data_IF_207011785009
#
_entry.id   IF_207011785009
#
_cell.length_a   1.000
_cell.length_b   1.000
_cell.length_c   1.000
_cell.angle_alpha   90.00
_cell.angle_beta   90.00
_cell.angle_gamma   90.00
#
_symmetry.space_group_name_H-M   'P 1'
#
loop_
_entity.id
_entity.type
_entity.pdbx_description
1 polymer ?
#
# COMPACT_ATOMS: atom_id res chain seq x y z
N UNK A 1 6.18 0.37 -26.58
CA UNK A 1 6.12 -0.23 -24.72
C UNK A 1 5.16 0.31 -24.60
N UNK A 2 4.35 -0.37 -24.10
CA UNK A 2 3.29 -0.17 -23.00
C UNK A 2 3.94 -0.41 -21.62
N UNK A 3 3.85 0.78 -20.59
CA UNK A 3 4.10 0.04 -19.23
C UNK A 3 3.02 0.11 -18.43
N UNK A 4 3.22 -0.77 -17.45
CA UNK A 4 2.11 -1.16 -16.20
C UNK A 4 2.72 -1.04 -15.10
N UNK A 5 2.08 0.16 -14.31
CA UNK A 5 2.43 0.55 -12.80
C UNK A 5 1.70 -0.33 -11.84
N UNK A 6 1.96 -1.53 -11.66
CA UNK A 6 1.09 -2.05 -10.91
C UNK A 6 1.29 -1.72 -9.56
N UNK A 7 0.44 -1.57 -8.78
CA UNK A 7 -0.05 -0.88 -7.41
C UNK A 7 -1.02 -1.49 -6.35
N UNK A 8 -1.07 -3.03 -6.38
CA UNK A 8 -1.59 -3.46 -5.48
C UNK A 8 -2.07 -3.32 -4.05
N UNK A 9 -0.62 -3.16 -3.50
CA UNK A 9 -0.57 -2.71 -2.34
C UNK A 9 1.24 -2.04 -2.38
N UNK A 10 0.75 -1.02 -1.74
CA UNK A 10 2.31 0.48 -1.87
C UNK A 10 3.18 -0.51 -1.86
N UNK A 11 3.46 -1.33 -1.10
CA UNK A 11 5.01 -2.31 -0.78
C UNK A 11 5.52 -3.31 -2.01
N UNK A 12 4.02 -3.76 -3.14
CA UNK A 12 4.19 -4.09 -4.06
C UNK A 12 4.42 -3.56 -5.43
N UNK A 13 4.98 -2.37 -5.23
CA UNK A 13 4.34 -1.24 -6.26
C UNK A 13 5.61 -1.37 -7.52
N UNK A 14 5.51 -1.92 -8.56
CA UNK A 14 6.36 -1.93 -9.58
C UNK A 14 6.04 -1.70 -10.86
N UNK A 15 6.41 -1.34 -12.15
CA UNK A 15 6.58 -1.23 -13.48
C UNK A 15 7.07 -2.48 -14.29
N UNK A 16 6.01 -2.47 -14.96
CA UNK A 16 6.27 -3.89 -16.07
C UNK A 16 5.93 -3.33 -17.63
N UNK A 17 6.71 -3.89 -17.95
CA UNK A 17 7.10 -3.54 -19.87
C UNK A 17 6.86 -4.15 -20.78
N UNK A 18 5.65 -4.28 -21.89
CA UNK A 18 5.48 -5.38 -22.67
C UNK A 18 5.55 -4.22 -24.18
N UNK A 19 4.70 -4.91 -24.87
CA UNK A 19 4.09 -4.67 -26.68
C UNK A 19 2.39 -4.36 -26.51
N UNK A 20 2.20 -3.95 -27.20
CA UNK A 20 0.31 -3.72 -27.47
C UNK A 20 -0.19 -5.01 -28.49
N UNK A 21 0.73 -5.85 -28.58
CA UNK A 21 0.79 -6.91 -29.21
C UNK A 21 0.34 -8.51 -28.55
N UNK A 22 0.96 -8.38 -27.35
CA UNK A 22 0.85 -9.34 -26.46
C UNK A 22 -0.24 -9.73 -25.81
N UNK A 23 -0.64 -10.72 -25.59
CA UNK A 23 -1.55 -11.52 -24.98
C UNK A 23 -1.77 -11.05 -23.61
N UNK A 24 -3.29 -10.59 -22.99
CA UNK A 24 -3.64 -9.96 -21.69
C UNK A 24 -3.13 -11.49 -20.47
N UNK A 25 -3.07 -12.97 -21.14
CA UNK A 25 -2.92 -13.93 -20.50
C UNK A 25 -1.30 -14.04 -19.91
N UNK A 26 -0.64 -13.70 -20.83
CA UNK A 26 1.10 -13.35 -20.63
C UNK A 26 1.45 -12.52 -20.09
N UNK A 27 0.88 -11.07 -19.68
CA UNK A 27 0.95 -10.09 -19.32
C UNK A 27 0.46 -10.53 -17.79
N UNK A 28 -0.88 -10.60 -17.49
CA UNK A 28 -1.28 -11.57 -15.82
C UNK A 28 -0.11 -12.43 -15.92
N UNK A 29 0.15 -13.71 -16.28
CA UNK A 29 1.43 -14.80 -15.94
C UNK A 29 2.81 -13.85 -15.45
N UNK A 30 2.91 -13.14 -15.95
CA UNK A 30 4.52 -12.28 -15.83
C UNK A 30 4.51 -11.64 -14.25
N UNK A 31 3.49 -10.26 -14.70
CA UNK A 31 3.16 -9.31 -13.58
C UNK A 31 2.78 -10.09 -12.14
N UNK A 32 1.67 -11.32 -12.19
CA UNK A 32 1.29 -12.15 -11.01
C UNK A 32 3.03 -13.14 -10.48
N UNK A 33 3.90 -13.71 -11.62
CA UNK A 33 5.31 -13.99 -10.99
C UNK A 33 6.25 -12.97 -10.32
N UNK A 34 6.19 -11.87 -10.99
CA UNK A 34 6.82 -10.13 -10.26
C UNK A 34 6.37 -10.05 -8.71
N UNK A 35 5.11 -9.82 -9.05
CA UNK A 35 4.41 -9.87 -7.75
C UNK A 35 4.65 -11.05 -6.58
N UNK A 36 4.62 -12.35 -6.76
CA UNK A 36 4.52 -12.86 -5.73
C UNK A 36 6.28 -13.30 -5.40
N UNK A 37 7.02 -13.20 -6.32
CA UNK A 37 8.84 -12.73 -6.23
C UNK A 37 8.94 -11.96 -5.42
N UNK A 38 8.66 -10.56 -5.42
CA UNK A 38 8.78 -9.27 -4.43
C UNK A 38 7.25 -9.93 -3.32
N UNK A 39 6.73 -10.71 -2.91
CA UNK A 39 6.44 -10.92 -1.94
C UNK A 39 7.51 -11.72 -1.30
N UNK A 40 8.12 -12.77 -1.86
CA UNK A 40 8.42 -13.97 -1.56
C UNK A 40 10.13 -13.05 -1.29
N UNK A 41 10.89 -12.37 -1.72
CA UNK A 41 11.81 -11.59 -1.39
C UNK A 41 11.64 -11.04 0.18
N UNK A 42 10.56 -9.86 0.27
CA UNK A 42 10.48 -9.35 1.37
C UNK A 42 10.14 -9.91 2.51
N UNK A 43 9.38 -11.40 2.54
CA UNK A 43 9.63 -12.63 3.40
C UNK A 43 10.81 -13.04 3.72
N UNK A 44 11.61 -13.29 2.45
CA UNK A 44 12.90 -13.60 2.78
C UNK A 44 13.92 -12.69 3.63
N UNK A 45 14.00 -11.51 2.98
CA UNK A 45 14.35 -10.28 3.78
C UNK A 45 14.25 -10.49 5.42
N UNK A 46 12.92 -10.18 5.76
CA UNK A 46 12.41 -10.63 7.21
C UNK A 46 12.60 -11.19 7.89
N UNK A 47 13.08 -12.58 7.24
CA UNK A 47 13.56 -13.94 7.97
C UNK A 47 14.69 -13.77 8.47
N UNK A 48 15.43 -13.44 7.23
CA UNK A 48 17.24 -13.49 7.33
C UNK A 48 17.64 -12.28 8.34
N UNK A 49 17.00 -11.04 8.58
CA UNK A 49 17.13 -10.00 9.57
C UNK A 49 16.28 -10.96 10.81
N UNK A 50 15.63 -11.35 11.11
CA UNK A 50 15.64 -12.28 12.38
C UNK A 50 17.02 -13.35 12.48
N UNK A 51 16.81 -14.35 11.33
CA UNK A 51 18.23 -15.19 11.92
C UNK A 51 19.30 -14.37 11.66
N UNK A 52 20.09 -13.15 11.24
CA UNK A 52 21.11 -12.35 11.59
C UNK A 52 21.30 -12.22 13.08
N UNK A 53 19.90 -11.95 13.85
CA UNK A 53 19.78 -11.49 15.04
C UNK A 53 19.99 -12.57 16.33
N UNK A 54 19.35 -13.66 15.73
CA UNK A 54 18.75 -14.72 16.61
C UNK A 54 19.11 -16.08 16.48
N UNK A 55 19.58 -16.32 15.27
CA UNK A 55 20.21 -17.90 14.55
C UNK A 55 18.89 -18.57 13.68
N UNK A 56 19.64 -19.08 13.13
CA UNK A 56 18.52 -20.16 12.35
C UNK A 56 17.50 -21.37 13.67
N UNK A 57 17.08 -21.74 13.23
CA UNK A 57 15.79 -22.28 13.90
C UNK A 57 15.84 -23.63 14.10
N UNK A 58 15.75 -24.52 15.03
CA UNK A 58 16.26 -26.02 14.90
C UNK A 58 14.82 -26.42 15.18
N UNK A 59 14.61 -28.00 15.31
CA UNK A 59 13.23 -29.12 15.29
C UNK A 59 12.82 -28.65 16.58
N UNK A 60 13.64 -28.20 18.05
CA UNK A 60 12.92 -28.02 19.12
C UNK A 60 12.47 -26.66 19.50
N UNK A 61 12.44 -25.84 18.21
CA UNK A 61 11.95 -24.26 18.77
C UNK A 61 13.39 -23.45 18.68
N UNK A 62 14.81 -24.59 19.28
CA UNK A 62 16.13 -24.04 19.85
C UNK A 62 16.55 -23.47 18.59
N UNK A 63 17.47 -21.91 19.29
CA UNK A 63 18.14 -21.31 18.55
C UNK A 63 19.85 -21.19 18.44
N UNK A 64 20.45 -22.07 17.49
CA UNK A 64 22.03 -22.20 17.54
C UNK A 64 22.29 -20.06 17.59
N UNK A 65 23.55 -20.38 17.84
CA UNK A 65 24.03 -19.90 17.97
C UNK A 65 24.30 -18.45 16.85
N UNK A 66 24.43 -17.47 16.55
CA UNK A 66 23.95 -16.23 15.37
C UNK A 66 25.35 -16.16 14.43
N UNK A 67 25.10 -16.18 12.95
CA UNK A 67 26.16 -17.19 11.99
C UNK A 67 27.38 -16.11 11.98
N UNK A 68 28.46 -16.46 11.89
CA UNK A 68 29.50 -15.76 11.87
C UNK A 68 29.78 -14.66 10.76
N UNK A 69 29.40 -15.21 9.80
CA UNK A 69 29.85 -14.19 8.65
C UNK A 69 28.48 -13.31 8.07
N UNK A 70 27.98 -12.49 8.99
CA UNK A 70 26.75 -12.00 9.53
C UNK A 70 26.75 -10.53 7.85
N UNK A 71 27.99 -10.42 7.49
CA UNK A 71 28.23 -9.15 6.52
C UNK A 71 27.72 -9.37 5.25
N UNK A 72 27.81 -10.81 4.71
CA UNK A 72 27.48 -11.16 3.48
C UNK A 72 26.22 -10.91 3.98
N UNK A 73 25.20 -11.42 4.68
CA UNK A 73 23.81 -11.94 4.64
C UNK A 73 23.42 -10.47 4.59
N UNK A 74 23.62 -8.99 5.11
CA UNK A 74 23.43 -7.78 5.21
C UNK A 74 23.49 -7.30 3.84
N UNK A 75 24.95 -7.65 3.36
CA UNK A 75 25.00 -6.62 2.05
C UNK A 75 23.71 -7.25 0.81
N UNK A 76 23.31 -8.91 1.15
CA UNK A 76 22.83 -9.35 0.14
C UNK A 76 20.76 -8.85 0.29
N UNK A 77 20.73 -8.28 1.52
CA UNK A 77 19.04 -7.54 2.25
C UNK A 77 19.88 -6.59 1.42
N UNK A 78 20.52 -5.53 1.42
CA UNK A 78 20.78 -4.13 1.18
C UNK A 78 20.94 -4.62 -0.58
N UNK A 79 20.98 -5.40 -0.96
CA UNK A 79 20.90 -5.42 -2.50
C UNK A 79 19.70 -5.66 -2.85
N UNK A 80 19.20 -7.23 -1.95
CA UNK A 80 17.74 -7.41 -2.40
C UNK A 80 16.35 -5.88 -2.45
N UNK A 81 16.65 -4.88 -0.98
CA UNK A 81 15.75 -4.43 -0.62
C UNK A 81 16.03 -2.96 -1.92
N UNK A 82 16.98 -2.52 -2.12
CA UNK A 82 17.52 -1.84 -3.14
C UNK A 82 16.69 -2.24 -4.63
N UNK A 83 16.69 -3.47 -5.11
CA UNK A 83 16.51 -4.25 -6.06
C UNK A 83 14.60 -3.70 -6.07
N UNK A 84 13.90 -4.08 -5.05
CA UNK A 84 12.52 -3.97 -4.75
C UNK A 84 11.81 -2.03 -4.44
N UNK A 85 12.58 -1.67 -4.24
CA UNK A 85 12.82 -0.17 -4.09
C UNK A 85 11.57 0.35 -4.84
N UNK A 86 10.01 1.06 -4.33
CA UNK A 86 9.00 1.43 -4.60
C UNK A 86 9.69 2.56 -5.52
N UNK A 87 10.88 3.13 -5.11
CA UNK A 87 11.37 4.90 -5.74
C UNK A 87 11.87 4.32 -7.17
N UNK A 88 11.99 2.72 -7.71
CA UNK A 88 12.95 2.31 -8.97
C UNK A 88 11.26 2.64 -9.56
N UNK A 89 10.33 2.98 -10.07
CA UNK A 89 8.29 3.53 -10.05
C UNK A 89 8.63 4.89 -10.86
N UNK A 90 9.48 5.98 -9.53
CA UNK A 90 9.79 7.34 -9.96
C UNK A 90 10.38 7.63 -10.90
N UNK A 91 11.95 6.82 -10.86
CA UNK A 91 13.02 6.13 -11.84
C UNK A 91 12.67 5.90 -13.32
N UNK A 92 11.54 5.61 -13.62
CA UNK A 92 11.09 4.34 -14.29
C UNK A 92 11.49 3.42 -14.94
N UNK A 93 12.34 3.28 -14.12
CA UNK A 93 12.52 1.48 -14.37
C UNK A 93 11.83 0.10 -13.56
N UNK A 94 11.78 -0.31 -15.21
CA UNK A 94 10.94 -1.71 -15.09
C UNK A 94 11.63 -3.02 -14.55
N UNK A 95 10.83 -3.72 -13.80
CA UNK A 95 11.37 -4.61 -13.31
C UNK A 95 10.81 -6.03 -14.33
N UNK A 96 11.72 -6.81 -14.88
CA UNK A 96 11.60 -8.36 -15.65
C UNK A 96 11.52 -9.35 -14.86
N UNK A 97 10.55 -10.52 -15.10
CA UNK A 97 10.91 -11.73 -14.22
C UNK A 97 11.95 -12.34 -14.32
N UNK A 98 13.37 -12.42 -14.97
CA UNK A 98 14.51 -12.80 -14.94
C UNK A 98 15.23 -12.12 -13.71
N UNK A 99 14.99 -10.43 -13.00
CA UNK A 99 15.84 -10.16 -13.02
C UNK A 99 15.05 -10.18 -11.01
N UNK A 100 14.10 -10.64 -11.24
CA UNK A 100 13.56 -10.89 -9.56
C UNK A 100 13.92 -12.18 -9.58
N UNK A 101 14.26 -13.02 -10.53
CA UNK A 101 15.07 -14.86 -10.18
C UNK A 101 16.41 -14.36 -10.03
N UNK A 102 16.86 -13.59 -10.71
CA UNK A 102 18.17 -13.79 -10.29
C UNK A 102 18.77 -13.08 -8.96
N UNK A 103 17.76 -11.96 -8.41
CA UNK A 103 17.76 -11.71 -7.22
C UNK A 103 17.23 -12.38 -6.10
N UNK A 104 16.42 -13.47 -6.37
CA UNK A 104 16.07 -14.76 -5.46
C UNK A 104 17.33 -15.49 -5.38
N UNK A 105 18.12 -15.90 -6.34
CA UNK A 105 19.18 -16.44 -6.53
C UNK A 105 20.38 -16.19 -5.52
N UNK A 106 20.50 -15.30 -5.72
CA UNK A 106 21.61 -14.05 -5.30
C UNK A 106 21.51 -14.43 -3.50
N UNK A 107 20.18 -14.17 -3.00
CA UNK A 107 19.49 -14.88 -1.57
C UNK A 107 20.00 -15.90 -1.77
N UNK A 108 19.92 -17.07 -2.34
CA UNK A 108 19.89 -18.33 -2.09
C UNK A 108 21.04 -18.89 -1.96
N UNK A 109 22.03 -17.72 -2.89
CA UNK A 109 23.75 -17.71 -3.03
C UNK A 109 24.15 -17.38 -1.61
N UNK A 110 23.59 -16.54 -1.12
CA UNK A 110 24.18 -15.83 0.09
C UNK A 110 23.60 -16.78 1.58
N UNK A 111 22.33 -17.07 1.67
CA UNK A 111 22.27 -18.26 2.42
C UNK A 111 23.43 -19.37 2.48
N UNK A 112 23.53 -20.63 1.17
CA UNK A 112 24.55 -21.32 1.04
C UNK A 112 25.95 -21.08 1.46
N UNK A 113 26.26 -19.46 1.25
CA UNK A 113 27.37 -19.43 1.66
C UNK A 113 28.00 -19.11 3.19
N UNK A 114 26.62 -18.79 3.85
CA UNK A 114 26.95 -18.81 5.36
C UNK A 114 26.37 -19.89 5.74
N UNK A 115 25.78 -21.03 5.44
CA UNK A 115 25.60 -22.08 5.58
C UNK A 115 25.68 -23.05 4.81
N UNK A 116 26.92 -23.51 4.55
CA UNK A 116 27.04 -24.55 3.93
C UNK A 116 26.54 -25.99 3.71
N UNK A 117 26.19 -26.46 4.71
CA UNK A 117 25.63 -27.59 5.58
C UNK A 117 24.12 -27.47 5.75
N UNK A 118 23.78 -26.04 4.82
CA UNK A 118 22.37 -25.86 4.88
C UNK A 118 21.68 -25.88 6.16
N UNK A 119 20.78 -25.02 5.86
CA UNK A 119 19.49 -24.96 7.40
C UNK A 119 18.44 -25.60 7.35
N UNK A 120 18.03 -26.03 8.79
CA UNK A 120 17.27 -26.48 9.07
C UNK A 120 15.67 -27.13 8.29
N UNK A 121 14.92 -28.00 8.21
CA UNK A 121 13.64 -28.28 7.69
C UNK A 121 12.82 -27.14 8.04
N UNK A 122 12.98 -26.97 9.41
CA UNK A 122 12.06 -26.09 10.41
C UNK A 122 12.51 -24.83 10.41
N UNK A 123 13.39 -24.27 9.45
CA UNK A 123 13.93 -22.77 9.60
C UNK A 123 12.98 -21.87 8.35
N UNK A 124 12.35 -21.15 9.17
CA UNK A 124 10.91 -20.23 7.76
C UNK A 124 11.87 -19.67 6.55
N UNK A 125 13.27 -19.46 6.71
CA UNK A 125 13.85 -19.15 5.51
C UNK A 125 14.01 -20.41 4.62
N UNK A 126 14.07 -21.15 4.78
CA UNK A 126 14.51 -22.54 4.59
C UNK A 126 12.86 -23.19 3.48
N UNK A 127 11.92 -22.74 4.14
CA UNK A 127 10.50 -23.52 3.84
C UNK A 127 9.92 -22.34 2.50
N UNK A 128 10.61 -21.34 3.05
CA UNK A 128 10.20 -20.31 1.87
C UNK A 128 11.01 -20.44 0.28
N UNK A 129 12.01 -20.24 0.68
CA UNK A 129 13.30 -21.27 -0.63
C UNK A 129 12.87 -22.37 -1.36
N UNK A 130 12.11 -23.44 -0.43
CA UNK A 130 11.74 -24.69 -0.47
C UNK A 130 10.32 -24.63 -1.42
N UNK A 131 9.70 -23.19 -1.59
CA UNK A 131 8.27 -23.09 -2.43
C UNK A 131 7.16 -23.04 -1.74
N UNK A 132 7.14 -22.96 -0.54
CA UNK A 132 6.01 -23.38 0.78
C UNK A 132 5.24 -22.06 0.25
N UNK A 133 3.82 -21.93 -0.03
CA UNK A 133 3.41 -20.77 -0.26
C UNK A 133 3.23 -19.26 1.00
N UNK A 134 3.83 -18.36 0.30
CA UNK A 134 3.69 -16.83 1.29
C UNK A 134 2.36 -16.58 1.57
N UNK A 135 2.45 -16.09 2.58
CA UNK A 135 0.70 -15.11 2.69
C UNK A 135 0.75 -13.87 1.65
N UNK A 136 -0.28 -13.99 0.95
CA UNK A 136 -0.77 -13.15 0.51
C UNK A 136 0.14 -13.31 -1.45
N UNK A 137 0.33 -14.71 -1.48
CA UNK A 137 0.74 -15.04 -3.09
C UNK A 137 -0.35 -15.14 -3.55
N UNK A 138 -0.61 -14.39 -5.22
CA UNK A 138 -1.48 -14.63 -6.05
C UNK A 138 -1.70 -15.65 -7.10
N UNK A 139 -2.50 -16.47 -7.39
CA UNK A 139 -2.95 -17.47 -8.23
C UNK A 139 -3.06 -16.62 -9.42
N UNK A 140 -2.14 -16.76 -10.81
CA UNK A 140 -2.09 -16.66 -12.11
C UNK A 140 -3.12 -16.70 -12.71
N UNK A 141 -4.09 -17.98 -12.63
CA UNK A 141 -5.29 -18.12 -13.07
C UNK A 141 -6.84 -17.44 -12.49
N UNK A 142 -6.45 -17.35 -11.15
CA UNK A 142 -7.71 -16.70 -10.07
C UNK A 142 -8.02 -15.32 -10.51
N UNK A 143 -7.13 -14.67 -10.65
CA UNK A 143 -7.05 -13.05 -10.25
C UNK A 143 -7.61 -12.49 -11.79
N UNK A 144 -8.12 -11.37 -10.92
CA UNK A 144 -8.60 -10.37 -12.48
C UNK A 144 -7.64 -8.72 -12.49
N UNK A 145 -7.41 -8.82 -13.91
CA UNK A 145 -6.48 -8.07 -14.04
C UNK A 145 -7.38 -6.47 -14.19
N UNK A 146 -6.95 -5.36 -13.34
CA UNK A 146 -8.18 -4.43 -13.52
C UNK A 146 -7.00 -3.04 -13.74
N UNK A 147 -7.15 -2.65 -15.16
CA UNK A 147 -6.43 -1.18 -15.16
C UNK A 147 -6.96 -0.34 -15.87
N UNK A 148 -6.94 1.01 -15.13
CA UNK A 148 -7.80 2.24 -14.77
C UNK A 148 -9.27 1.82 -15.02
N UNK A 149 -9.64 1.31 -14.24
CA UNK A 149 -11.31 0.86 -13.97
C UNK A 149 -11.76 -0.33 -15.19
N UNK A 150 -11.17 -0.70 -15.76
CA UNK A 150 -11.53 -1.70 -16.87
C UNK A 150 -11.03 -3.38 -16.41
N UNK A 151 -11.79 -4.06 -16.21
CA UNK A 151 -11.06 -5.51 -16.18
C UNK A 151 -10.59 -5.59 -17.79
N UNK A 152 -9.54 -6.55 -17.48
CA UNK A 152 -9.02 -7.25 -18.93
C UNK A 152 -9.34 -8.38 -18.53
N UNK A 153 -9.74 -8.63 -19.79
CA UNK A 153 -10.08 -10.48 -20.16
C UNK A 153 -9.17 -11.21 -20.54
N UNK A 154 -8.93 -12.55 -20.17
CA UNK A 154 -7.78 -13.59 -20.69
C UNK A 154 -8.52 -13.94 -22.07
N UNK A 155 -7.63 -14.02 -22.98
CA UNK A 155 -7.70 -14.25 -24.30
C UNK A 155 -8.12 -13.03 -25.61
N UNK A 156 -7.87 -11.98 -24.92
CA UNK A 156 -7.43 -10.81 -25.61
C UNK A 156 -6.37 -10.09 -25.53
N UNK A 157 -6.19 -9.34 -26.76
CA UNK A 157 -4.63 -8.41 -26.65
C UNK A 157 -5.08 -7.23 -26.18
N UNK A 158 -3.95 -6.93 -25.12
CA UNK A 158 -3.78 -5.28 -24.75
C UNK A 158 -4.14 -4.45 -25.64
N UNK A 159 -3.57 -4.71 -27.52
CA UNK A 159 -4.47 -3.67 -28.22
C UNK A 159 -5.80 -3.15 -27.91
N UNK A 160 -6.64 -4.19 -28.41
CA UNK A 160 -8.18 -4.06 -27.44
C UNK A 160 -8.58 -3.57 -26.61
N UNK A 161 -7.65 -2.70 -25.78
CA UNK A 161 -8.10 -1.80 -24.66
C UNK A 161 -7.25 -0.43 -24.45
N UNK A 162 -6.22 -0.64 -24.93
CA UNK A 162 -4.71 0.11 -25.16
C UNK A 162 -5.50 1.02 -26.26
N UNK A 163 -5.64 0.38 -27.18
CA UNK A 163 -5.28 0.97 -28.69
C UNK A 163 -3.72 0.27 -29.24
N UNK A 164 -3.06 0.61 -30.14
CA UNK A 164 -1.71 0.62 -30.98
C UNK A 164 -0.94 1.81 -30.61
N UNK A 165 -1.33 2.46 -29.49
CA UNK A 165 -0.30 3.66 -29.26
C UNK A 165 0.61 2.79 -27.76
N UNK A 166 1.78 2.58 -28.05
CA UNK A 166 2.91 2.24 -27.06
C UNK A 166 3.53 3.13 -26.46
N UNK A 167 3.31 4.13 -26.24
CA UNK A 167 4.22 5.21 -25.52
C UNK A 167 2.70 5.43 -24.21
N UNK A 168 2.45 4.59 -23.80
CA UNK A 168 1.57 4.90 -22.53
C UNK A 168 2.14 4.09 -20.97
N UNK A 169 1.38 4.65 -20.69
CA UNK A 169 1.53 3.97 -18.75
C UNK A 169 0.63 3.84 -18.29
N UNK A 170 0.23 2.95 -17.66
CA UNK A 170 -1.27 2.54 -17.32
C UNK A 170 -1.16 1.98 -15.56
N UNK A 171 -1.86 2.35 -14.74
CA UNK A 171 -1.94 1.95 -13.26
C UNK A 171 -3.07 0.84 -13.51
N UNK A 172 -2.32 -0.23 -12.70
CA UNK A 172 -2.48 -1.81 -13.14
C UNK A 172 -2.69 -2.36 -11.67
N UNK A 173 -4.15 -2.99 -11.35
CA UNK A 173 -4.06 -3.71 -9.90
C UNK A 173 -4.74 -5.01 -10.06
N UNK A 174 -4.71 -6.15 -8.81
CA UNK A 174 -5.01 -7.21 -8.54
C UNK A 174 -5.92 -7.27 -7.96
N UNK A 175 -7.19 -7.79 -8.25
CA UNK A 175 -8.03 -8.28 -7.20
C UNK A 175 -8.57 -10.07 -6.76
N UNK A 176 -8.84 -10.94 -6.04
CA UNK A 176 -8.96 -11.71 -6.01
C UNK A 176 -10.38 -12.29 -7.01
N UNK A 177 -10.85 -13.15 -6.85
CA UNK A 177 -11.98 -13.57 -7.95
C UNK A 177 -13.26 -13.60 -7.17
N UNK A 178 -13.44 -13.54 -5.89
CA UNK A 178 -14.65 -12.95 -5.11
C UNK A 178 -14.47 -12.21 -5.08
N UNK A 179 -13.82 -10.72 -5.26
CA UNK A 179 -13.26 -9.50 -4.60
C UNK A 179 -13.48 -8.47 -6.22
N UNK A 180 -14.67 -7.33 -5.82
CA UNK A 180 -14.95 -6.94 -6.93
C UNK A 180 -13.86 -6.09 -7.85
N UNK A 181 -14.47 -4.94 -8.46
CA UNK A 181 -13.37 -4.13 -9.01
C UNK A 181 -12.60 -3.07 -7.33
N UNK A 182 -11.32 -2.84 -7.21
CA UNK A 182 -10.66 -2.80 -6.50
C UNK A 182 -10.88 -1.35 -6.08
N UNK A 183 -10.82 -0.93 -4.52
CA UNK A 183 -11.24 0.53 -4.44
C UNK A 183 -10.49 1.59 -4.88
N UNK A 184 -11.00 2.70 -5.18
CA UNK A 184 -10.75 3.97 -5.97
C UNK A 184 -9.43 4.60 -4.76
N UNK A 185 -7.77 4.90 -5.13
CA UNK A 185 -7.21 5.33 -4.26
C UNK A 185 -7.80 6.63 -4.09
N UNK A 186 -7.67 7.32 -2.58
CA UNK A 186 -7.62 8.12 -1.90
C UNK A 186 -6.47 9.09 -3.00
N UNK A 187 -7.35 10.15 -3.89
CA UNK A 187 -6.57 11.34 -3.94
C UNK A 187 -5.69 12.56 -3.44
N UNK A 188 -6.10 12.57 -2.08
CA UNK A 188 -6.16 13.39 -0.88
C UNK A 188 -4.87 12.79 -0.03
N UNK A 189 -4.01 13.62 0.59
CA UNK A 189 -3.42 13.33 1.30
C UNK A 189 -3.93 13.10 2.71
N UNK A 190 -3.24 12.90 3.94
CA UNK A 190 -3.51 12.40 5.34
C UNK A 190 -3.98 13.87 5.55
N UNK A 191 -3.16 14.89 5.29
CA UNK A 191 -3.48 16.26 6.59
C UNK A 191 -4.77 16.88 5.39
N UNK A 192 -4.71 16.67 4.54
CA UNK A 192 -5.77 17.36 3.48
C UNK A 192 -7.15 15.99 3.67
N UNK A 193 -7.01 15.68 4.51
CA UNK A 193 -8.12 14.46 4.56
C UNK A 193 -8.68 14.86 6.25
N UNK A 194 -8.00 15.26 6.84
CA UNK A 194 -7.92 15.71 8.80
C UNK A 194 -8.71 16.88 8.51
N UNK A 195 -8.20 17.65 7.72
CA UNK A 195 -8.34 18.88 7.46
C UNK A 195 -10.55 19.09 6.69
N UNK A 196 -10.55 17.98 5.91
CA UNK A 196 -11.65 18.27 5.51
C UNK A 196 -12.60 17.06 6.55
N UNK A 197 -12.11 16.41 7.17
CA UNK A 197 -13.20 15.71 7.90
C UNK A 197 -13.37 16.65 9.24
N UNK A 198 -12.29 17.85 9.74
CA UNK A 198 -12.92 18.30 10.56
C UNK A 198 -13.62 19.20 9.98
N UNK A 199 -14.02 19.93 8.87
CA UNK A 199 -14.52 20.65 8.27
C UNK A 199 -16.03 20.45 8.15
N UNK A 200 -16.10 19.38 7.97
CA UNK A 200 -17.60 18.17 7.49
C UNK A 200 -17.84 18.53 9.05
N UNK A 201 -17.34 17.87 10.33
CA UNK A 201 -17.03 17.90 11.13
C UNK A 201 -18.02 19.33 11.78
N UNK A 202 -17.19 20.13 11.85
CA UNK A 202 -18.27 21.37 12.27
C UNK A 202 -18.92 21.82 11.44
N UNK A 203 -18.96 21.95 10.02
CA UNK A 203 -20.42 21.82 9.48
C UNK A 203 -22.00 21.23 9.94
N UNK A 204 -21.49 20.06 10.03
CA UNK A 204 -22.66 19.23 10.58
C UNK A 204 -23.11 19.38 11.84
N UNK A 205 -22.33 20.27 12.91
CA UNK A 205 -22.45 20.78 13.94
C UNK A 205 -23.17 22.17 13.56
N UNK A 206 -23.01 22.97 12.66
CA UNK A 206 -23.41 24.24 12.53
C UNK A 206 -25.03 23.60 11.36
N UNK A 207 -24.86 22.85 10.96
CA UNK A 207 -26.20 22.31 10.29
C UNK A 207 -27.87 21.89 11.32
N UNK A 208 -26.55 21.17 12.31
CA UNK A 208 -27.33 20.21 13.58
C UNK A 208 -28.14 21.30 14.51
N UNK A 209 -27.46 22.55 14.72
CA UNK A 209 -27.28 23.93 15.18
C UNK A 209 -28.77 24.65 14.97
N UNK A 210 -28.49 24.95 13.41
CA UNK A 210 -29.25 25.47 12.64
C UNK A 210 -30.91 24.60 12.88
N UNK A 211 -30.63 23.16 12.79
CA UNK A 211 -32.08 22.18 13.00
C UNK A 211 -32.45 22.22 14.20
N UNK A 212 -32.09 22.60 15.06
CA UNK A 212 -32.49 22.66 16.76
C UNK A 212 -32.57 24.01 16.84
N UNK A 213 -32.70 25.22 16.21
CA UNK A 213 -32.90 26.33 16.24
C UNK A 213 -34.21 26.66 15.74
N UNK A 214 -35.25 26.76 16.78
CA UNK A 214 -36.64 27.04 16.88
C UNK A 214 -36.78 28.50 16.50
N UNK A 215 -35.98 29.35 15.62
CA UNK A 215 -35.90 30.49 15.77
C UNK A 215 -36.42 31.12 16.75
N UNK A 216 -36.60 31.14 18.40
CA UNK A 216 -36.88 31.51 19.17
C UNK A 216 -35.52 32.61 19.65
N UNK A 217 -34.16 32.82 19.19
CA UNK A 217 -33.03 32.94 19.44
C UNK A 217 -33.16 34.47 19.58
N UNK A 218 -33.80 35.17 18.60
CA UNK A 218 -34.60 36.12 18.17
C UNK A 218 -35.26 37.15 19.54
N UNK A 219 -35.55 36.49 20.28
CA UNK A 219 -36.48 36.77 21.64
C UNK A 219 -35.33 37.51 22.81
N UNK A 220 -33.96 36.64 22.93
CA UNK A 220 -33.01 37.33 23.81
C UNK A 220 -32.18 38.62 23.28
N UNK A 221 -32.63 38.50 21.96
CA UNK A 221 -31.80 39.70 21.12
C UNK A 221 -31.97 41.16 21.94
N UNK A 222 -30.65 41.50 21.80
CA UNK A 222 -30.10 43.34 22.58
C UNK A 222 -32.05 44.30 21.79
N UNK A 223 -32.18 43.98 20.55
CA UNK A 223 -33.01 44.74 19.83
C UNK A 223 -34.06 44.10 20.30
N UNK A 224 -34.62 43.26 20.42
CA UNK A 224 -35.93 42.77 21.25
C UNK A 224 -36.04 43.55 22.44
N UNK A 225 -35.20 44.10 23.34
CA UNK A 225 -35.17 44.43 24.73
C UNK A 225 -36.72 45.81 24.55
N UNK A 226 -37.36 45.47 24.66
CA UNK A 226 -38.36 47.30 24.73
C UNK A 226 -37.76 48.39 25.58
N UNK A 227 -36.87 47.67 26.39
CA UNK A 227 -36.38 49.02 27.39
C UNK A 227 -34.81 49.13 27.17
N UNK A 228 -34.34 48.65 25.95
CA UNK A 228 -32.87 48.92 25.51
C UNK A 228 -32.42 50.65 25.28
N UNK A 229 -33.22 50.97 25.11
CA UNK A 229 -33.20 52.75 24.61
C UNK A 229 -33.44 53.29 25.95
N UNK A 230 -34.41 52.72 26.81
CA UNK A 230 -34.55 53.56 28.40
C UNK A 230 -32.83 53.08 29.03
N UNK A 231 -32.66 51.69 29.19
CA UNK A 231 -31.36 51.55 30.00
C UNK A 231 -29.93 52.12 29.72
N UNK A 232 -30.01 52.21 28.20
CA UNK A 232 -29.00 53.03 27.93
C UNK A 232 -28.88 54.89 28.15
N UNK A 233 -30.29 55.41 27.83
CA UNK A 233 -30.36 56.85 28.39
C UNK A 233 -30.14 56.81 29.57
N UNK A 234 -30.27 55.98 30.85
CA UNK A 234 -29.83 56.06 32.20
C UNK A 234 -28.92 55.27 32.38
N UNK A 235 -27.72 55.11 31.85
CA UNK A 235 -26.54 54.24 31.93
C UNK A 235 -26.93 52.86 32.39
N UNK A 236 -27.16 52.14 32.41
CA UNK A 236 -27.99 50.95 33.42
C UNK A 236 -27.47 49.84 32.22
N UNK A 237 -26.40 49.50 31.63
CA UNK A 237 -25.71 48.94 30.55
C UNK A 237 -25.44 47.45 31.22
N UNK A 238 -24.83 47.60 32.04
CA UNK A 238 -23.66 46.62 32.85
C UNK A 238 -24.15 46.27 33.92
N UNK A 239 -25.00 46.13 34.27
CA UNK A 239 -25.39 46.21 35.61
C UNK A 239 -25.60 44.45 35.52
N UNK A 240 -24.63 43.03 36.60
CA UNK A 240 -24.51 41.94 36.65
C UNK A 240 -24.90 42.15 38.46
N UNK A 241 -25.69 41.25 38.28
CA UNK A 241 -26.02 41.06 39.64
C UNK A 241 -25.58 39.80 40.48
N UNK A 242 -24.82 39.19 39.75
CA UNK A 242 -23.61 38.31 40.32
C UNK A 242 -22.40 38.91 40.87
N UNK A 243 -21.46 38.40 42.25
CA UNK A 243 -20.42 39.47 42.84
C UNK A 243 -19.05 38.51 41.75
N UNK A 244 -18.42 39.50 41.34
CA UNK A 244 -17.08 39.62 40.62
C UNK A 244 -16.19 38.34 41.36
#
# INVERSE_FOLDING_TARGET
MVNFHLSTTKETDFLYTTTTEEEVIRVIEDCVAIHNAIIKIREIVSKLKDLIKLGPMGENNERANPPEKKEILERAIADAEAAIDPELVKKKVALTVEGVTEELARLSGAVTIVYPEGLPKTDPVRKIMDGEPVKYELDPKLVQFWVTRKSYQRGKHIFDYTGKNERQTFVAKFTGPESGPPPRDMTMDKEAQIRLMSQMHRKAEELKRIENDDDTSYLDSQWANPRGLKNTFQGLEDVDWKPK
#
